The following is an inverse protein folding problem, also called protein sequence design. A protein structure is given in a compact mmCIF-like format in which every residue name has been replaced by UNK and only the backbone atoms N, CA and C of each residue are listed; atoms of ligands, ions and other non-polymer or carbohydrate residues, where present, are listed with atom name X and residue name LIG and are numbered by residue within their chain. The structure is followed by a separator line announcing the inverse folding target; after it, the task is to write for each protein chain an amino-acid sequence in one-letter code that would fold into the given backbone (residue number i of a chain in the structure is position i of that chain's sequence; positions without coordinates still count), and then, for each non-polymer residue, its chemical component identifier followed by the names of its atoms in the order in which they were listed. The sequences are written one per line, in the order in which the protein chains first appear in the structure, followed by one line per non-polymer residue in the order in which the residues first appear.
data_IF_255439738657
#
_entry.id   IF_255439738657
#
_cell.length_a   1.000
_cell.length_b   1.000
_cell.length_c   1.000
_cell.angle_alpha   90.00
_cell.angle_beta   90.00
_cell.angle_gamma   90.00
#
_symmetry.space_group_name_H-M   'P 1'
#
loop_
_entity.id
_entity.type
_entity.pdbx_description
1 polymer ?
#
# COMPACT_ATOMS: atom_id res chain seq x y z
N UNK A 1 -35.47 -24.77 -5.11
CA UNK A 1 -34.39 -24.38 -5.38
C UNK A 1 -33.67 -24.74 -6.25
N UNK A 2 -34.25 -25.48 -7.14
CA UNK A 2 -33.06 -25.63 -8.41
C UNK A 2 -33.15 -25.07 -9.67
N UNK A 3 -34.06 -23.86 -10.02
CA UNK A 3 -34.19 -22.87 -10.76
C UNK A 3 -32.95 -21.98 -10.50
N UNK A 4 -32.99 -21.66 -8.84
CA UNK A 4 -32.18 -20.49 -8.79
C UNK A 4 -30.57 -21.28 -9.19
N UNK A 5 -30.33 -22.80 -8.59
CA UNK A 5 -28.64 -23.10 -8.80
C UNK A 5 -28.35 -23.03 -10.84
N UNK A 6 -29.74 -23.57 -11.15
CA UNK A 6 -29.74 -23.56 -12.94
C UNK A 6 -29.60 -22.23 -13.36
N UNK A 7 -30.23 -21.01 -13.03
CA UNK A 7 -30.06 -20.00 -13.57
C UNK A 7 -28.15 -19.52 -13.12
N UNK A 8 -28.05 -19.58 -11.75
CA UNK A 8 -26.46 -19.22 -11.80
C UNK A 8 -25.27 -20.11 -12.17
N UNK A 9 -25.81 -21.36 -13.20
CA UNK A 9 -25.06 -22.36 -13.41
C UNK A 9 -25.24 -21.98 -15.11
N UNK A 10 -26.21 -21.54 -15.87
CA UNK A 10 -26.12 -21.60 -16.84
C UNK A 10 -26.35 -19.91 -17.47
N UNK A 11 -26.45 -18.85 -16.44
CA UNK A 11 -26.08 -17.66 -16.80
C UNK A 11 -25.42 -16.97 -16.16
N UNK A 12 -24.74 -17.27 -15.09
CA UNK A 12 -23.87 -16.37 -14.35
C UNK A 12 -22.66 -17.02 -14.47
N UNK A 13 -22.48 -18.34 -14.46
CA UNK A 13 -21.31 -18.85 -14.88
C UNK A 13 -20.05 -18.54 -15.96
N UNK A 14 -21.06 -18.75 -17.21
CA UNK A 14 -20.29 -18.66 -18.52
C UNK A 14 -19.14 -17.05 -18.76
N UNK A 15 -20.70 -16.24 -18.17
CA UNK A 15 -20.22 -14.34 -18.13
C UNK A 15 -18.99 -14.12 -17.04
N UNK A 16 -19.32 -14.64 -15.96
CA UNK A 16 -18.43 -14.50 -15.09
C UNK A 16 -16.67 -15.30 -15.32
N UNK A 17 -16.73 -16.36 -15.69
CA UNK A 17 -15.75 -17.11 -16.37
C UNK A 17 -14.80 -16.12 -17.98
N UNK A 18 -15.84 -15.31 -18.61
CA UNK A 18 -15.29 -14.90 -19.55
C UNK A 18 -14.67 -13.10 -18.93
N UNK A 19 -15.48 -12.68 -17.92
CA UNK A 19 -14.94 -11.95 -17.25
C UNK A 19 -13.48 -12.18 -16.39
N UNK A 20 -13.14 -13.40 -15.69
CA UNK A 20 -11.88 -14.07 -14.82
C UNK A 20 -10.87 -14.16 -15.65
N UNK A 21 -11.11 -14.08 -16.95
CA UNK A 21 -10.50 -14.39 -17.91
C UNK A 21 -9.76 -12.94 -18.91
N UNK A 22 -10.46 -11.80 -18.45
CA UNK A 22 -10.45 -10.89 -19.12
C UNK A 22 -9.07 -9.83 -18.29
N UNK A 23 -7.85 -10.01 -19.51
CA UNK A 23 -6.51 -9.91 -18.81
C UNK A 23 -6.03 -8.73 -17.74
N UNK A 24 -6.76 -7.86 -17.88
CA UNK A 24 -6.54 -7.13 -17.09
C UNK A 24 -7.13 -7.01 -15.41
N UNK A 25 -8.19 -7.67 -15.15
CA UNK A 25 -8.49 -8.23 -14.22
C UNK A 25 -7.74 -9.32 -13.31
N UNK A 26 -7.22 -10.31 -14.76
CA UNK A 26 -6.35 -10.91 -14.17
C UNK A 26 -5.34 -11.03 -13.79
N UNK A 27 -4.92 -9.31 -14.37
CA UNK A 27 -3.20 -8.95 -13.48
C UNK A 27 -3.54 -8.12 -13.10
N UNK A 28 -4.98 -8.07 -12.34
CA UNK A 28 -5.23 -6.86 -11.33
C UNK A 28 -4.93 -8.01 -9.62
N UNK A 29 -5.49 -9.14 -10.12
CA UNK A 29 -5.59 -10.08 -9.25
C UNK A 29 -4.35 -10.63 -8.79
N UNK A 30 -3.93 -10.97 -9.87
CA UNK A 30 -2.21 -11.67 -9.54
C UNK A 30 -1.09 -10.84 -9.24
N UNK A 31 -1.43 -9.49 -9.28
CA UNK A 31 -0.62 -8.29 -8.91
C UNK A 31 -0.58 -8.00 -7.12
N UNK A 32 -2.15 -7.90 -6.65
CA UNK A 32 -2.98 -8.35 -5.34
C UNK A 32 -1.91 -9.32 -4.67
N UNK A 33 -2.11 -10.42 -5.71
CA UNK A 33 -1.76 -11.80 -4.96
C UNK A 33 -0.60 -11.99 -4.35
N UNK A 34 0.34 -11.12 -5.25
CA UNK A 34 2.16 -10.61 -4.97
C UNK A 34 2.08 -9.86 -3.85
N UNK A 35 1.20 -9.37 -2.72
CA UNK A 35 1.32 -8.63 -1.93
C UNK A 35 0.56 -9.43 -0.66
N UNK A 36 -0.03 -10.76 -0.37
CA UNK A 36 -0.05 -11.47 0.62
C UNK A 36 0.95 -12.02 1.39
N UNK A 37 1.81 -12.70 0.81
CA UNK A 37 3.34 -12.79 1.51
C UNK A 37 3.67 -11.68 2.37
N UNK A 38 3.71 -10.39 2.37
CA UNK A 38 3.99 -9.01 2.81
C UNK A 38 3.38 -8.85 3.74
N UNK A 39 1.93 -9.02 3.53
CA UNK A 39 0.64 -8.44 4.65
C UNK A 39 0.43 -9.80 5.80
N UNK A 40 1.29 -11.02 5.68
CA UNK A 40 1.09 -12.28 6.52
C UNK A 40 2.36 -11.58 7.54
N UNK A 41 3.12 -11.32 6.81
CA UNK A 41 4.91 -10.89 7.86
C UNK A 41 4.44 -9.90 8.59
N UNK A 42 3.55 -8.60 7.97
CA UNK A 42 3.23 -7.31 8.64
C UNK A 42 2.46 -7.70 9.74
N UNK A 43 1.16 -8.38 9.52
CA UNK A 43 0.30 -9.35 10.44
C UNK A 43 1.19 -9.25 11.36
N UNK A 44 2.10 -10.73 11.58
CA UNK A 44 2.64 -11.27 11.98
C UNK A 44 3.44 -10.55 13.62
N UNK A 45 3.79 -9.88 13.10
CA UNK A 45 4.40 -8.67 14.34
C UNK A 45 3.26 -7.57 14.79
N UNK A 46 2.66 -7.21 13.58
CA UNK A 46 0.96 -6.85 14.74
C UNK A 46 0.95 -7.34 16.02
N UNK A 47 0.43 -9.02 15.78
CA UNK A 47 -0.07 -9.88 16.65
C UNK A 47 1.26 -9.67 18.01
N UNK A 48 2.42 -10.11 17.70
CA UNK A 48 3.32 -9.77 18.74
C UNK A 48 3.39 -8.84 19.51
N UNK A 49 3.42 -7.57 18.88
CA UNK A 49 3.04 -6.52 19.78
C UNK A 49 2.01 -6.01 20.47
N UNK A 50 1.15 -6.73 20.64
CA UNK A 50 -0.42 -6.80 20.86
C UNK A 50 -0.90 -7.62 20.63
N UNK A 51 -0.10 -9.21 21.86
CA UNK A 51 -0.30 -10.53 22.08
C UNK A 51 -2.12 -10.10 22.73
N UNK A 52 -3.17 -11.25 22.45
CA UNK A 52 -3.59 -11.46 23.49
C UNK A 52 -3.70 -12.26 24.97
N UNK A 53 -2.87 -11.60 25.59
CA UNK A 53 -2.17 -12.25 26.76
C UNK A 53 -2.60 -11.13 28.16
N UNK A 54 -2.46 -11.46 29.18
CA UNK A 54 -3.15 -10.90 30.38
C UNK A 54 -2.36 -9.62 30.89
N UNK A 55 -2.59 -8.53 30.62
CA UNK A 55 -2.31 -6.93 31.12
C UNK A 55 -0.76 -7.14 32.04
N UNK A 56 -1.55 -8.04 33.36
CA UNK A 56 -0.37 -8.48 34.51
C UNK A 56 0.77 -8.96 34.56
N UNK A 57 1.00 -10.08 33.05
CA UNK A 57 2.14 -10.58 32.60
C UNK A 57 3.21 -9.59 32.37
N UNK A 58 4.36 -9.89 32.71
CA UNK A 58 5.85 -8.54 32.62
C UNK A 58 6.24 -9.09 30.86
N UNK A 59 5.91 -9.77 30.40
CA UNK A 59 5.95 -10.31 28.96
C UNK A 59 5.38 -9.20 28.08
N UNK A 60 3.91 -8.80 28.57
CA UNK A 60 3.13 -7.70 27.78
C UNK A 60 3.80 -6.62 28.06
N UNK A 61 3.91 -6.21 29.14
CA UNK A 61 4.62 -5.07 29.61
C UNK A 61 5.74 -4.43 28.95
N UNK A 62 6.79 -5.38 28.97
CA UNK A 62 7.86 -5.63 27.74
C UNK A 62 7.43 -5.34 26.59
N UNK A 63 6.74 -6.04 25.74
CA UNK A 63 6.12 -6.07 24.43
C UNK A 63 5.70 -4.70 23.77
N UNK A 64 4.52 -4.23 25.09
CA UNK A 64 4.15 -2.94 24.78
C UNK A 64 5.29 -1.75 24.96
N UNK A 65 5.82 -1.82 25.75
CA UNK A 65 7.19 -0.79 25.93
C UNK A 65 8.31 -1.02 24.71
N UNK A 66 7.71 -1.95 24.15
CA UNK A 66 8.73 -2.03 22.68
C UNK A 66 7.80 -1.73 21.48
N UNK A 67 6.93 -1.54 21.46
CA UNK A 67 5.43 -2.07 20.85
C UNK A 67 5.93 -1.07 19.47
N UNK A 68 6.66 -0.12 19.70
CA UNK A 68 6.83 0.79 18.35
C UNK A 68 7.75 0.60 17.64
N UNK A 69 8.87 -0.19 17.83
CA UNK A 69 9.85 -0.65 17.02
C UNK A 69 9.53 -2.40 16.54
N UNK A 70 8.36 -2.93 17.58
CA UNK A 70 7.87 -3.91 16.65
C UNK A 70 7.33 -3.96 15.08
N UNK A 71 6.15 -2.83 15.70
CA UNK A 71 5.10 -2.99 14.60
C UNK A 71 5.70 -1.85 13.91
N UNK A 72 7.17 -1.70 13.54
CA UNK A 72 8.03 -1.44 12.13
C UNK A 72 8.07 -2.13 10.91
N UNK A 73 7.85 -3.55 11.37
CA UNK A 73 7.91 -4.04 9.82
C UNK A 73 6.05 -4.16 9.45
N UNK A 74 5.23 -4.37 10.01
CA UNK A 74 3.78 -3.76 9.90
C UNK A 74 3.48 -2.53 8.98
N UNK A 75 4.02 -1.63 9.78
CA UNK A 75 4.24 -0.24 8.65
C UNK A 75 4.57 -0.07 7.77
N UNK A 76 5.98 -0.86 7.32
CA UNK A 76 6.48 -1.19 5.99
C UNK A 76 5.73 -2.05 4.75
N UNK A 77 4.48 -2.78 6.01
CA UNK A 77 4.00 -3.64 4.40
C UNK A 77 2.85 -3.31 4.26
N UNK A 78 1.96 -2.39 5.50
CA UNK A 78 0.56 -2.40 5.27
C UNK A 78 0.47 -0.88 4.63
N UNK A 79 1.28 -0.10 5.65
CA UNK A 79 1.08 1.37 4.53
C UNK A 79 1.81 2.02 3.48
N UNK A 80 2.55 1.48 2.50
CA UNK A 80 2.94 1.18 1.06
C UNK A 80 2.36 0.09 0.57
N UNK A 81 1.62 -0.45 0.64
CA UNK A 81 1.03 -1.95 0.25
C UNK A 81 0.55 -1.47 -1.10
N UNK A 82 0.06 -0.02 -1.80
CA UNK A 82 -0.16 0.09 -2.81
C UNK A 82 0.74 -0.32 -3.72
N UNK A 83 2.11 0.59 -3.19
CA UNK A 83 3.24 0.46 -4.28
C UNK A 83 3.33 -0.96 -4.80
N UNK A 84 3.57 -1.87 -3.72
CA UNK A 84 3.55 -3.44 -4.29
C UNK A 84 2.79 -3.85 -4.87
N UNK A 85 1.44 -3.45 -4.83
CA UNK A 85 0.71 -3.73 -5.77
C UNK A 85 0.34 -3.31 -6.93
N UNK A 86 0.61 -2.36 -7.15
CA UNK A 86 0.96 -1.30 -8.53
C UNK A 86 1.74 -2.20 -9.22
N UNK A 87 3.51 -2.39 -8.73
CA UNK A 87 4.24 -2.87 -9.26
C UNK A 87 4.01 -4.26 -9.91
N UNK A 88 3.61 -5.34 -8.87
CA UNK A 88 2.84 -6.32 -9.14
C UNK A 88 2.09 -6.40 -10.50
N UNK A 89 1.48 -5.72 -10.73
CA UNK A 89 -0.05 -5.40 -11.09
C UNK A 89 0.53 -5.28 -12.74
N UNK A 90 1.28 -4.28 -12.42
CA UNK A 90 2.29 -3.19 -14.10
C UNK A 90 3.33 -5.04 -14.49
N UNK A 91 3.88 -5.54 -13.31
CA UNK A 91 4.32 -6.87 -13.74
C UNK A 91 3.37 -7.96 -14.99
N UNK A 92 2.41 -8.16 -13.96
CA UNK A 92 1.24 -9.27 -14.62
C UNK A 92 1.19 -8.94 -15.80
N UNK A 93 0.33 -7.35 -16.17
CA UNK A 93 0.03 -6.96 -17.12
C UNK A 93 0.95 -6.98 -19.08
N UNK A 94 1.77 -6.99 -18.13
CA UNK A 94 3.12 -6.55 -19.35
C UNK A 94 3.61 -8.04 -19.77
N UNK A 95 3.77 -8.78 -18.57
CA UNK A 95 4.05 -10.20 -18.98
C UNK A 95 2.68 -10.89 -20.02
N UNK A 96 1.49 -10.47 -19.93
CA UNK A 96 0.22 -10.90 -20.66
C UNK A 96 0.44 -10.32 -21.72
N UNK A 97 1.55 -9.11 -22.28
CA UNK A 97 1.70 -8.38 -23.94
C UNK A 97 2.65 -8.70 -23.98
N UNK A 98 3.61 -10.18 -23.57
CA UNK A 98 5.05 -10.93 -23.87
C UNK A 98 5.87 -9.71 -24.03
N UNK A 99 5.59 -8.41 -22.78
CA UNK A 99 6.70 -7.26 -22.89
C UNK A 99 7.69 -7.77 -21.74
N UNK A 100 8.43 -6.47 -20.94
CA UNK A 100 9.42 -6.56 -20.23
C UNK A 100 8.46 -6.31 -18.88
N UNK A 101 8.67 -7.86 -18.14
CA UNK A 101 7.76 -7.27 -16.93
C UNK A 101 8.34 -6.76 -16.05
N UNK A 102 9.30 -6.74 -16.05
CA UNK A 102 10.15 -5.50 -14.77
C UNK A 102 9.79 -4.09 -15.11
N UNK A 103 10.28 -4.40 -16.34
CA UNK A 103 10.15 -2.40 -17.03
C UNK A 103 8.64 -1.92 -16.93
N UNK A 104 7.46 -2.83 -16.92
CA UNK A 104 6.06 -2.67 -16.69
C UNK A 104 5.45 -2.85 -15.05
N UNK A 105 6.18 -3.45 -14.51
CA UNK A 105 5.91 -3.18 -13.08
C UNK A 105 6.04 -1.52 -12.68
N UNK A 106 7.96 -1.39 -13.23
CA UNK A 106 8.58 -0.51 -12.65
C UNK A 106 7.92 1.16 -12.87
N UNK A 107 7.07 1.35 -14.50
CA UNK A 107 6.60 2.38 -15.02
C UNK A 107 5.18 2.41 -13.93
N UNK A 108 4.73 1.00 -13.65
CA UNK A 108 3.36 1.51 -12.87
C UNK A 108 3.70 1.85 -11.57
N UNK A 109 4.35 1.20 -11.05
CA UNK A 109 4.78 2.30 -9.48
C UNK A 109 5.83 3.92 -9.77
N UNK A 110 5.96 3.81 -10.71
CA UNK A 110 6.53 5.26 -11.00
C UNK A 110 5.31 6.18 -10.92
N UNK A 111 3.85 5.64 -12.29
CA UNK A 111 3.24 5.95 -12.25
C UNK A 111 2.05 6.49 -10.71
N UNK A 112 2.30 5.72 -9.84
CA UNK A 112 1.10 5.69 -8.65
C UNK A 112 2.28 6.82 -8.07
N UNK A 113 3.43 7.17 -8.24
CA UNK A 113 4.50 8.13 -7.62
C UNK A 113 4.19 9.56 -7.79
N UNK A 114 4.34 9.38 -9.01
CA UNK A 114 3.64 11.09 -9.53
C UNK A 114 1.86 11.30 -9.13
N UNK A 115 1.36 10.56 -8.34
CA UNK A 115 0.23 11.06 -7.99
C UNK A 115 -0.07 11.33 -6.47
N UNK A 116 1.25 11.11 -5.86
CA UNK A 116 1.63 11.36 -4.84
C UNK A 116 1.89 13.40 -4.48
N UNK A 117 1.58 13.65 -3.96
CA UNK A 117 2.04 15.14 -3.36
C UNK A 117 2.65 14.81 -1.99
N UNK A 118 4.27 15.57 -1.99
CA UNK A 118 4.44 15.40 -1.07
C UNK A 118 4.38 16.78 -0.11
N UNK A 119 4.20 16.39 1.42
CA UNK A 119 3.59 17.63 2.17
C UNK A 119 4.49 17.89 2.61
N UNK A 120 5.02 19.52 2.73
CA UNK A 120 6.10 20.12 3.47
C UNK A 120 5.49 20.36 5.15
N UNK A 121 6.38 20.34 6.34
CA UNK A 121 6.06 21.00 6.93
C UNK A 121 6.28 22.63 6.83
N UNK A 122 5.38 23.19 6.58
CA UNK A 122 5.57 24.71 7.03
C UNK A 122 6.46 25.07 7.98
N UNK A 123 7.55 25.82 7.59
CA UNK A 123 9.19 26.11 8.63
C UNK A 123 8.22 27.13 9.15
N UNK A 124 8.17 27.26 10.70
CA UNK A 124 7.82 28.62 11.34
C UNK A 124 8.14 29.65 11.05
N UNK A 125 7.13 30.53 11.27
CA UNK A 125 7.44 32.06 11.39
C UNK A 125 8.41 32.34 12.19
N UNK A 126 9.70 33.79 12.19
CA UNK A 126 10.42 33.84 12.86
C UNK A 126 9.76 34.30 14.29
N UNK A 127 8.31 34.71 14.51
CA UNK A 127 7.98 35.09 15.63
C UNK A 127 7.69 33.57 16.29
N UNK A 128 7.05 32.46 15.47
CA UNK A 128 6.76 31.36 16.41
C UNK A 128 7.61 30.41 16.40
N UNK A 129 9.04 30.61 16.19
CA UNK A 129 10.17 30.04 16.81
C UNK A 129 10.68 30.93 18.33
N UNK A 130 10.51 32.03 17.87
CA UNK A 130 10.83 32.97 19.80
C UNK A 130 9.74 32.10 20.74
N UNK A 131 8.92 31.89 20.74
CA UNK A 131 7.52 31.24 20.99
C UNK A 131 8.05 29.46 21.87
N UNK A 132 8.55 28.92 20.41
CA UNK A 132 8.79 27.47 20.64
C UNK A 132 10.12 27.34 21.33
N UNK A 133 11.24 28.58 21.45
CA UNK A 133 12.58 28.65 22.24
C UNK A 133 12.71 28.84 23.42
N UNK A 134 11.65 30.12 23.88
CA UNK A 134 11.18 30.01 25.12
C UNK A 134 10.42 28.96 26.10
N UNK A 135 10.00 27.60 25.25
CA UNK A 135 9.17 26.81 26.19
C UNK A 135 10.49 25.25 26.00
N UNK A 136 10.80 24.85 26.96
CA UNK A 136 11.73 23.71 26.90
C UNK A 136 10.61 22.56 26.38
N UNK A 137 9.32 22.52 26.37
CA UNK A 137 8.83 20.75 26.18
C UNK A 137 8.31 21.20 24.63
N UNK A 138 7.86 22.59 24.30
CA UNK A 138 7.27 22.85 23.17
C UNK A 138 8.99 23.25 21.76
N UNK A 139 10.09 22.99 22.55
CA UNK A 139 11.17 22.55 21.73
C UNK A 139 11.77 21.70 21.16
N UNK A 140 11.64 20.59 22.45
CA UNK A 140 11.54 19.11 22.14
C UNK A 140 10.42 18.61 21.55
N UNK A 141 9.25 19.06 21.16
CA UNK A 141 8.40 18.82 20.61
C UNK A 141 9.07 19.28 18.80
N UNK A 142 9.28 20.22 18.63
CA UNK A 142 9.53 20.73 17.13
C UNK A 142 10.76 20.21 16.94
N UNK A 143 12.21 20.08 17.31
CA UNK A 143 13.28 19.04 17.07
C UNK A 143 12.71 17.63 17.00
N UNK A 144 11.38 17.12 17.33
CA UNK A 144 10.74 15.56 17.08
C UNK A 144 9.88 15.76 16.08
N UNK A 145 9.37 16.84 15.18
CA UNK A 145 8.84 16.97 14.16
C UNK A 145 9.77 16.51 12.87
N UNK A 146 9.54 15.48 11.80
CA UNK A 146 10.57 15.76 11.39
C UNK A 146 10.30 16.42 9.68
N UNK A 147 11.51 17.34 9.77
CA UNK A 147 11.45 18.77 8.68
C UNK A 147 11.71 18.70 6.93
N UNK A 148 11.09 19.03 6.56
CA UNK A 148 11.57 18.74 5.22
C UNK A 148 9.70 18.09 4.58
N UNK A 149 9.99 17.88 3.32
CA UNK A 149 9.13 16.99 2.38
C UNK A 149 8.52 15.87 3.10
N UNK A 150 7.41 15.35 3.29
CA UNK A 150 6.83 14.01 4.03
C UNK A 150 6.02 13.40 2.60
N UNK A 151 6.07 12.10 2.43
CA UNK A 151 5.01 11.05 1.94
C UNK A 151 3.68 10.90 2.68
N UNK A 152 2.45 11.25 2.31
CA UNK A 152 1.58 10.91 2.67
C UNK A 152 1.37 9.54 3.00
N UNK A 153 1.78 8.83 3.88
CA UNK A 153 1.40 7.37 4.39
C UNK A 153 0.32 6.67 3.97
N UNK A 154 -1.16 7.43 4.07
CA UNK A 154 -2.17 7.27 4.21
C UNK A 154 -2.76 7.20 2.72
N UNK A 155 -2.01 7.47 2.02
CA UNK A 155 -2.41 7.24 0.82
C UNK A 155 -1.55 6.20 -0.17
N UNK A 156 -0.68 6.26 0.38
CA UNK A 156 0.48 4.91 0.24
C UNK A 156 -0.17 3.21 0.71
N UNK A 157 -0.78 3.52 1.78
CA UNK A 157 -1.62 2.15 2.14
C UNK A 157 -2.44 1.65 1.75
N UNK A 158 -3.69 1.35 1.79
CA UNK A 158 -5.01 0.99 1.69
C UNK A 158 -5.89 1.88 0.63
N UNK A 159 -5.46 3.00 1.61
CA UNK A 159 -6.36 4.66 0.65
C UNK A 159 -5.85 4.53 -1.07
N UNK A 160 -4.42 4.64 -1.35
CA UNK A 160 -4.61 4.80 -2.73
C UNK A 160 -4.61 3.87 -3.95
N UNK A 161 -5.26 2.37 -3.41
CA UNK A 161 -5.21 0.80 -3.96
C UNK A 161 -6.09 1.18 -5.03
N UNK A 162 -7.25 1.90 -5.44
CA UNK A 162 -7.77 2.50 -6.34
C UNK A 162 -7.13 3.06 -7.48
N UNK A 163 -6.71 4.39 -7.12
CA UNK A 163 -5.79 5.02 -7.60
C UNK A 163 -4.94 4.05 -8.88
N UNK A 164 -3.90 3.65 -7.32
CA UNK A 164 -3.15 2.30 -8.27
C UNK A 164 -3.19 1.75 -9.06
N UNK A 165 -4.30 0.89 -9.05
CA UNK A 165 -4.94 -0.17 -10.23
C UNK A 165 -4.83 0.80 -11.12
N UNK A 166 -5.76 1.57 -11.36
CA UNK A 166 -6.08 2.49 -12.56
C UNK A 166 -4.87 3.26 -13.33
N UNK A 167 -3.71 3.70 -12.56
CA UNK A 167 -3.02 4.03 -12.65
C UNK A 167 -1.64 2.68 -13.61
N UNK A 168 -1.79 1.60 -12.83
CA UNK A 168 -0.96 0.41 -12.87
C UNK A 168 -1.24 -0.09 -14.52
N UNK A 169 -2.67 0.02 -14.82
CA UNK A 169 -3.37 -0.53 -15.66
C UNK A 169 -2.95 0.55 -17.24
N UNK A 170 -3.00 1.67 -16.49
CA UNK A 170 -3.04 2.80 -17.86
C UNK A 170 -1.35 3.09 -18.48
N UNK A 171 -0.64 2.71 -17.27
CA UNK A 171 1.03 2.94 -17.52
C UNK A 171 1.87 1.51 -18.03
N UNK A 172 0.89 0.40 -18.04
CA UNK A 172 1.08 -0.88 -18.79
C UNK A 172 0.40 -0.91 -20.14
N UNK A 173 -0.67 -0.39 -20.22
CA UNK A 173 -0.99 0.19 -21.55
C UNK A 173 -0.66 0.93 -22.51
N UNK A 174 -0.11 2.22 -21.84
CA UNK A 174 0.89 2.82 -23.13
C UNK A 174 2.10 2.51 -23.07
N UNK A 175 2.81 1.41 -21.73
CA UNK A 175 4.22 0.64 -22.11
C UNK A 175 3.93 -0.26 -23.74
N UNK A 176 2.50 -0.73 -23.56
CA UNK A 176 2.39 -1.90 -24.80
C UNK A 176 2.41 -0.53 -26.28
N UNK A 177 1.80 0.51 -25.95
CA UNK A 177 1.44 1.39 -27.27
C UNK A 177 3.06 1.43 -27.96
N UNK A 178 3.96 1.88 -26.73
CA UNK A 178 5.52 2.55 -27.08
C UNK A 178 6.10 1.73 -27.37
N UNK A 179 6.22 0.14 -27.06
CA UNK A 179 7.03 -0.84 -27.69
C UNK A 179 6.61 -1.86 -28.77
N UNK A 180 5.39 -1.19 -29.52
CA UNK A 180 4.65 -1.37 -31.05
C UNK A 180 5.66 -0.65 -31.90
#
# INVERSE_FOLDING_TARGET
MNHFADFLDKKLSTPMAKLAEQRHLRAVRDGIIATLPLIIVGSFFLILANPPLPQSWGIYKTLKANAATIVLPFRMTMYIMTIYACWGIGYSLARSYKLDGVTGGTLSAAAFFLTLVPKSAAALTPELMEIVKGNADLLKWYQGVPQGFQMPMANMGGGGMFVGIILSILAGEIFRFTNK
#
